data_IF_211707653166
#
_entry.id   IF_211707653166
#
_cell.length_a   1.000
_cell.length_b   1.000
_cell.length_c   1.000
_cell.angle_alpha   90.00
_cell.angle_beta   90.00
_cell.angle_gamma   90.00
#
_symmetry.space_group_name_H-M   'P 1'
#
loop_
_entity.id
_entity.type
_entity.pdbx_description
1 polymer ?
#
# COMPACT_ATOMS: atom_id res chain seq x y z
N UNK A 1 28.45 -17.05 4.99
CA UNK A 1 27.56 -17.23 3.93
C UNK A 1 26.15 -16.80 4.45
N UNK A 2 25.65 -16.04 4.23
CA UNK A 2 23.87 -15.62 4.79
C UNK A 2 23.22 -16.93 3.98
N UNK A 3 21.74 -17.66 5.09
CA UNK A 3 21.77 -18.79 4.73
C UNK A 3 20.30 -18.13 4.13
N UNK A 4 20.41 -18.26 2.47
CA UNK A 4 18.99 -18.17 1.35
C UNK A 4 17.44 -18.88 2.38
N UNK A 5 16.71 -18.21 3.23
CA UNK A 5 15.63 -18.86 4.00
C UNK A 5 14.64 -18.85 2.06
N UNK A 6 14.48 -20.03 2.21
CA UNK A 6 13.77 -19.89 1.01
C UNK A 6 12.39 -20.77 1.30
N UNK A 7 11.06 -19.54 1.01
CA UNK A 7 9.80 -20.67 1.44
C UNK A 7 9.29 -21.32 0.64
N UNK A 8 8.31 -21.77 0.89
CA UNK A 8 7.40 -23.05 -0.13
C UNK A 8 6.12 -22.45 -0.42
N UNK A 9 5.43 -22.78 -1.59
CA UNK A 9 4.47 -22.59 -2.03
C UNK A 9 3.64 -23.94 -2.43
N UNK A 10 2.94 -24.52 -1.98
CA UNK A 10 2.05 -25.82 -2.19
C UNK A 10 0.89 -25.95 -2.81
N UNK A 11 0.43 -25.92 -3.86
CA UNK A 11 -0.64 -25.97 -4.92
C UNK A 11 -0.57 -27.21 -5.31
N UNK A 12 -2.22 -27.69 -5.43
CA UNK A 12 -2.65 -29.23 -5.75
C UNK A 12 -3.72 -28.20 -6.99
N UNK A 13 -3.64 -28.74 -8.14
CA UNK A 13 -4.32 -28.53 -9.14
C UNK A 13 -4.95 -29.57 -10.08
N UNK A 14 -6.12 -29.78 -11.46
CA UNK A 14 -6.18 -30.63 -11.94
C UNK A 14 -4.83 -30.92 -13.47
N UNK A 15 -5.35 -31.79 -13.91
CA UNK A 15 -4.22 -32.33 -14.67
C UNK A 15 -4.59 -31.30 -15.98
N UNK A 16 -5.79 -30.49 -16.34
CA UNK A 16 -5.81 -30.16 -17.19
C UNK A 16 -5.58 -28.56 -16.88
N UNK A 17 -5.57 -28.28 -15.96
CA UNK A 17 -5.03 -26.74 -15.73
C UNK A 17 -2.99 -26.86 -15.65
N UNK A 18 -2.94 -28.08 -15.32
CA UNK A 18 -1.25 -28.50 -15.46
C UNK A 18 -0.66 -28.31 -16.74
N UNK A 19 -1.36 -28.94 -17.36
CA UNK A 19 -1.09 -29.36 -19.19
C UNK A 19 -1.28 -27.44 -19.85
N UNK A 20 -2.44 -26.76 -19.68
CA UNK A 20 -2.31 -25.66 -20.05
C UNK A 20 -1.33 -24.67 -19.21
N UNK A 21 -1.00 -24.74 -18.25
CA UNK A 21 0.13 -23.85 -18.11
C UNK A 21 1.59 -24.24 -17.90
N UNK A 22 1.74 -25.59 -18.27
CA UNK A 22 2.71 -26.17 -19.14
C UNK A 22 2.86 -25.54 -20.64
N UNK A 23 2.09 -25.34 -21.38
CA UNK A 23 1.74 -25.30 -22.65
C UNK A 23 2.36 -23.44 -23.08
N UNK A 24 1.11 -22.91 -21.74
CA UNK A 24 1.98 -21.30 -21.95
C UNK A 24 3.01 -21.10 -21.38
N UNK A 25 3.65 -22.02 -20.45
CA UNK A 25 5.06 -21.31 -20.52
C UNK A 25 6.48 -21.47 -21.52
N UNK A 26 5.58 -22.66 -22.17
CA UNK A 26 6.67 -22.96 -23.34
C UNK A 26 6.50 -22.01 -24.25
N UNK A 27 5.63 -21.46 -24.41
CA UNK A 27 5.40 -20.61 -25.61
C UNK A 27 5.76 -18.93 -24.92
N UNK A 28 5.89 -18.79 -23.94
CA UNK A 28 6.41 -17.80 -23.45
C UNK A 28 7.58 -17.91 -23.08
N UNK A 29 8.16 -18.90 -23.79
CA UNK A 29 9.57 -18.50 -23.18
C UNK A 29 10.26 -19.20 -21.99
N UNK A 30 9.87 -19.65 -20.72
CA UNK A 30 10.08 -19.58 -19.51
C UNK A 30 10.97 -20.91 -19.33
N UNK A 31 12.03 -21.02 -18.79
CA UNK A 31 13.17 -22.25 -18.93
C UNK A 31 12.09 -23.38 -18.12
N UNK A 32 10.96 -22.64 -17.02
CA UNK A 32 10.75 -23.85 -16.16
C UNK A 32 9.03 -23.79 -15.53
N UNK A 33 7.93 -24.41 -15.56
CA UNK A 33 6.87 -24.36 -14.98
C UNK A 33 7.00 -23.02 -13.92
N UNK A 34 7.35 -23.90 -12.92
CA UNK A 34 7.77 -22.89 -11.57
C UNK A 34 8.39 -21.43 -11.52
N UNK A 35 9.00 -20.97 -12.32
CA UNK A 35 9.30 -20.09 -12.82
C UNK A 35 8.84 -19.29 -13.77
N UNK A 36 7.61 -19.83 -14.52
CA UNK A 36 6.56 -19.26 -15.03
C UNK A 36 5.40 -18.65 -14.24
N UNK A 37 5.17 -19.73 -13.12
CA UNK A 37 4.13 -19.39 -12.05
C UNK A 37 4.02 -18.35 -11.37
N UNK A 38 5.98 -18.58 -10.39
CA UNK A 38 6.53 -17.75 -10.01
C UNK A 38 6.18 -15.95 -10.16
N UNK A 39 6.86 -15.79 -11.46
CA UNK A 39 6.60 -14.43 -11.98
C UNK A 39 5.84 -14.16 -12.61
N UNK A 40 4.56 -14.54 -12.86
CA UNK A 40 3.16 -14.12 -12.83
C UNK A 40 2.96 -14.05 -11.77
N UNK A 41 3.06 -15.04 -11.04
CA UNK A 41 2.05 -14.44 -9.60
C UNK A 41 2.95 -13.26 -8.71
N UNK A 42 4.27 -12.87 -8.84
CA UNK A 42 4.48 -11.83 -8.43
C UNK A 42 4.04 -10.73 -8.73
N UNK A 43 4.49 -10.75 -10.66
CA UNK A 43 3.62 -9.71 -11.91
C UNK A 43 2.46 -9.15 -11.29
N UNK A 44 1.44 -9.78 -11.08
CA UNK A 44 0.23 -9.73 -10.52
C UNK A 44 -0.28 -9.02 -9.61
N UNK A 45 0.64 -9.68 -8.24
CA UNK A 45 0.72 -9.17 -6.86
C UNK A 45 1.15 -7.72 -6.86
N UNK A 46 1.98 -7.51 -7.61
CA UNK A 46 2.75 -6.08 -7.68
C UNK A 46 1.52 -5.41 -8.49
N UNK A 47 0.97 -5.59 -9.65
CA UNK A 47 -0.48 -5.00 -9.95
C UNK A 47 -1.75 -4.71 -9.17
N UNK A 48 -2.04 -5.48 -7.96
CA UNK A 48 -3.03 -5.47 -6.98
C UNK A 48 -2.81 -4.09 -6.18
N UNK A 49 -1.53 -4.64 -5.72
CA UNK A 49 -0.82 -3.48 -4.82
C UNK A 49 -0.98 -2.07 -5.25
N UNK A 50 -0.53 -2.34 -6.50
CA UNK A 50 -0.61 -0.53 -7.03
C UNK A 50 -1.40 -0.35 -7.40
N UNK A 51 -2.49 -1.24 -8.27
CA UNK A 51 -4.01 -0.70 -7.98
C UNK A 51 -4.73 0.00 -7.12
N UNK A 52 -4.31 -0.85 -5.93
CA UNK A 52 -5.48 -0.68 -4.40
C UNK A 52 -4.80 0.23 -3.66
N UNK A 53 -3.02 0.32 -3.78
CA UNK A 53 -2.80 1.50 -2.87
C UNK A 53 -2.65 2.83 -3.68
N UNK A 54 -2.75 3.19 -4.88
CA UNK A 54 -2.81 4.64 -5.68
C UNK A 54 -3.73 5.43 -4.77
N UNK A 55 -3.61 6.50 -4.45
CA UNK A 55 -4.02 7.45 -3.22
C UNK A 55 -4.54 8.08 -4.42
N UNK A 56 -4.69 8.48 -5.58
CA UNK A 56 -5.51 9.09 -6.90
C UNK A 56 -6.16 7.90 -7.46
N UNK A 57 -6.84 7.51 -7.41
CA UNK A 57 -7.50 6.73 -8.01
C UNK A 57 -8.36 7.10 -8.93
N UNK A 58 -9.22 7.95 -9.14
CA UNK A 58 -9.69 8.25 -10.27
C UNK A 58 -9.20 10.01 -10.93
N UNK A 59 -9.95 10.37 -11.98
CA UNK A 59 -9.43 11.42 -12.41
C UNK A 59 -9.77 13.12 -11.39
N UNK A 60 -11.05 12.56 -10.94
CA UNK A 60 -11.71 13.82 -9.95
C UNK A 60 -10.64 14.09 -9.18
N UNK A 61 -10.24 13.19 -8.29
CA UNK A 61 -8.92 13.01 -7.36
C UNK A 61 -7.99 13.79 -7.83
N UNK A 62 -7.34 13.23 -9.06
CA UNK A 62 -6.03 14.54 -9.66
C UNK A 62 -6.37 15.35 -10.07
N UNK A 63 -7.67 15.74 -10.07
CA UNK A 63 -7.68 17.03 -10.58
C UNK A 63 -7.54 17.88 -9.37
N UNK A 64 -8.88 17.45 -8.16
CA UNK A 64 -8.37 18.10 -7.08
C UNK A 64 -6.86 17.97 -6.47
N UNK A 65 -6.12 17.06 -6.54
CA UNK A 65 -4.90 17.13 -6.36
C UNK A 65 -4.08 18.21 -6.87
N UNK A 66 -4.06 18.28 -8.04
CA UNK A 66 -2.96 19.57 -8.72
C UNK A 66 -3.19 20.78 -8.36
N UNK A 67 -5.25 21.32 -8.64
CA UNK A 67 -5.65 21.74 -8.47
C UNK A 67 -5.27 22.86 -6.59
N UNK A 68 -4.98 22.06 -5.93
CA UNK A 68 -4.74 22.47 -4.57
C UNK A 68 -2.98 22.52 -4.98
N UNK A 69 -2.48 22.21 -5.20
CA UNK A 69 -1.03 22.23 -5.61
C UNK A 69 -0.16 23.59 -6.51
N UNK A 70 -1.74 23.87 -7.40
CA UNK A 70 -1.02 25.23 -7.87
C UNK A 70 -1.60 26.19 -7.25
N UNK A 71 -3.19 25.95 -6.84
CA UNK A 71 -3.81 26.78 -6.17
C UNK A 71 -3.92 26.27 -4.61
N UNK A 72 -2.98 26.72 -3.73
CA UNK A 72 -3.28 26.31 -2.39
C UNK A 72 -4.32 26.71 -1.71
N UNK A 73 -5.49 26.50 -0.95
CA UNK A 73 -6.28 26.63 -0.21
C UNK A 73 -6.11 27.52 1.38
N UNK A 74 -7.02 28.51 1.15
CA UNK A 74 -6.47 29.01 3.11
C UNK A 74 -7.42 28.05 3.25
N UNK A 75 -6.60 27.64 4.33
CA UNK A 75 -6.80 27.17 5.51
C UNK A 75 -8.54 27.10 6.53
N UNK A 76 -8.64 25.80 6.36
CA UNK A 76 -10.43 26.52 6.84
C UNK A 76 -10.32 26.26 8.84
N UNK A 77 -11.62 27.30 9.10
CA UNK A 77 -11.76 27.25 10.70
C UNK A 77 -11.34 26.20 11.43
N UNK A 78 -11.92 25.02 11.35
CA UNK A 78 -11.57 23.73 12.24
C UNK A 78 -9.72 23.14 11.97
N UNK A 79 -9.37 23.31 10.44
CA UNK A 79 -7.81 23.32 10.56
C UNK A 79 -6.85 24.48 11.38
N UNK A 80 -7.32 25.74 11.37
CA UNK A 80 -6.98 27.35 12.48
C UNK A 80 -7.14 26.50 13.84
N UNK A 81 -8.40 25.99 14.02
CA UNK A 81 -8.40 25.51 15.71
C UNK A 81 -7.92 24.41 15.94
N UNK A 82 -7.60 23.20 15.17
CA UNK A 82 -6.70 22.05 15.35
C UNK A 82 -5.30 22.56 15.60
N UNK A 83 -5.09 23.36 15.05
CA UNK A 83 -3.67 24.10 15.04
C UNK A 83 -3.30 24.49 16.31
N UNK A 84 -4.38 25.58 17.06
CA UNK A 84 -4.56 26.45 17.73
C UNK A 84 -4.12 25.01 19.25
N UNK A 85 -5.19 23.98 19.28
CA UNK A 85 -5.38 23.11 20.22
C UNK A 85 -4.04 22.29 20.18
N UNK A 86 -2.96 21.87 18.71
CA UNK A 86 -1.87 21.77 19.02
C UNK A 86 -0.81 22.45 19.58
N UNK A 87 -0.92 23.32 19.31
CA UNK A 87 0.67 24.47 19.81
C UNK A 87 0.08 24.63 21.60
N UNK A 88 -1.42 24.70 21.96
CA UNK A 88 -1.59 24.59 22.87
C UNK A 88 -1.01 23.54 24.09
N UNK A 89 -1.38 22.13 22.93
CA UNK A 89 -0.73 20.97 23.67
C UNK A 89 0.80 20.65 23.62
N UNK A 90 1.26 21.40 22.69
CA UNK A 90 3.39 21.37 22.71
C UNK A 90 3.38 22.58 23.45
N UNK A 91 2.97 23.48 23.93
CA UNK A 91 3.42 24.39 24.75
C UNK A 91 3.47 24.31 26.50
N UNK A 92 2.49 22.91 26.99
CA UNK A 92 2.30 22.32 27.96
C UNK A 92 3.59 21.60 28.18
N UNK A 93 4.37 21.97 29.53
CA UNK A 93 5.60 21.67 30.09
C UNK A 93 5.00 20.40 30.47
N UNK A 94 5.61 19.12 30.81
CA UNK A 94 5.57 17.75 31.20
C UNK A 94 4.95 17.52 32.97
N UNK A 95 4.90 18.71 33.26
CA UNK A 95 3.90 19.15 34.82
C UNK A 95 2.84 19.58 34.29
N UNK A 96 2.14 19.91 33.49
CA UNK A 96 1.24 20.49 33.21
C UNK A 96 0.22 19.31 32.91
N UNK A 97 0.51 18.02 32.46
CA UNK A 97 0.01 16.52 31.95
C UNK A 97 -0.27 15.91 32.92
N UNK A 98 -0.12 16.03 34.36
CA UNK A 98 -0.14 15.59 35.52
C UNK A 98 -1.72 16.16 35.57
N UNK A 99 -2.61 16.50 35.20
CA UNK A 99 -3.81 16.59 35.42
C UNK A 99 -4.93 15.68 34.39
N UNK A 100 -4.28 15.09 33.13
CA UNK A 100 -5.26 14.46 32.20
C UNK A 100 -5.10 12.99 32.73
N UNK A 101 -4.48 12.39 33.82
CA UNK A 101 -4.99 11.08 34.47
C UNK A 101 -5.55 11.51 35.62
N UNK A 102 -6.85 11.85 35.30
CA UNK A 102 -8.09 11.52 36.43
C UNK A 102 -9.27 11.61 35.57
N UNK A 103 -10.41 10.50 34.93
CA UNK A 103 -11.65 10.32 35.31
C UNK A 103 -11.62 8.98 34.61
N UNK A 104 -11.62 7.63 35.51
CA UNK A 104 -12.49 6.20 34.77
C UNK A 104 -13.59 7.11 36.24
#
# INVERSE_FOLDING_TARGET
MATLVNDRIDVRISKEHKALIKYAAEIGGFKTVSEFIVTLAKNEAIRIIEKETKILKSMDDRVVFVEALLNPPAPNESLKTALKDYSQFTNLSIDDLKGFRKKA
#
